data_IF_486449108527
#
_entry.id   IF_486449108527
#
_cell.length_a   1.000
_cell.length_b   1.000
_cell.length_c   1.000
_cell.angle_alpha   90.00
_cell.angle_beta   90.00
_cell.angle_gamma   90.00
#
_symmetry.space_group_name_H-M   'P 1'
#
loop_
_entity.id
_entity.type
_entity.pdbx_description
1 polymer ?
#
# COMPACT_ATOMS: atom_id res chain seq x y z
N UNK A 1 8.42 11.79 18.29
CA UNK A 1 7.84 10.60 17.96
C UNK A 1 7.28 10.66 16.86
N UNK A 2 7.30 9.48 15.91
CA UNK A 2 6.61 9.32 14.64
C UNK A 2 6.05 8.04 14.65
N UNK A 3 4.72 7.84 14.10
CA UNK A 3 4.55 6.62 13.47
C UNK A 3 4.47 6.88 11.89
N UNK A 4 4.74 5.24 12.03
CA UNK A 4 5.83 4.93 10.46
C UNK A 4 5.43 3.33 10.18
N UNK A 5 3.77 3.00 9.71
CA UNK A 5 3.64 1.90 9.35
C UNK A 5 4.21 1.82 7.60
N UNK A 6 4.34 0.67 7.11
CA UNK A 6 5.04 0.45 5.47
C UNK A 6 3.84 -0.32 4.93
N UNK A 7 4.33 -0.37 3.78
CA UNK A 7 3.68 -1.41 2.54
C UNK A 7 4.72 -1.91 1.51
N UNK A 8 4.40 -2.64 0.46
CA UNK A 8 5.58 -3.41 0.49
C UNK A 8 5.93 -4.42 0.93
N UNK A 9 5.55 -5.07 1.74
CA UNK A 9 5.80 -6.48 2.47
C UNK A 9 7.20 -7.01 2.53
N UNK A 10 7.39 -8.91 2.49
CA UNK A 10 9.10 -9.03 2.59
C UNK A 10 9.42 -8.42 1.68
N UNK A 11 8.82 -8.67 0.20
CA UNK A 11 9.68 -8.04 -1.12
C UNK A 11 10.50 -6.88 -0.94
N UNK A 12 9.58 -6.06 -0.61
CA UNK A 12 10.23 -4.41 0.19
C UNK A 12 11.14 -4.68 0.86
N UNK A 13 10.54 -4.95 1.86
CA UNK A 13 11.82 -5.24 2.90
C UNK A 13 13.15 -5.27 2.29
N UNK A 14 13.25 -7.12 1.61
CA UNK A 14 14.23 -7.21 1.29
C UNK A 14 14.91 -6.32 0.22
N UNK A 15 14.16 -6.00 -0.85
CA UNK A 15 14.94 -4.67 -1.70
C UNK A 15 15.23 -3.38 -1.18
N UNK A 16 14.68 -2.96 0.06
CA UNK A 16 14.78 -1.64 0.11
C UNK A 16 13.80 -1.04 -0.16
N UNK A 17 12.81 -1.02 -0.96
CA UNK A 17 12.00 -0.17 -1.39
C UNK A 17 10.32 -0.30 -0.81
N UNK A 18 10.42 -0.35 0.59
CA UNK A 18 9.61 -0.01 1.37
C UNK A 18 8.89 1.57 1.04
N UNK A 19 7.42 1.56 1.21
CA UNK A 19 7.30 2.72 1.54
C UNK A 19 6.56 3.08 2.69
N UNK A 20 6.82 4.04 3.61
CA UNK A 20 6.72 4.65 5.05
C UNK A 20 5.65 5.73 4.97
N UNK A 21 4.32 5.18 5.69
CA UNK A 21 3.34 6.53 5.97
C UNK A 21 3.62 7.20 7.05
N UNK A 22 4.25 8.17 7.02
CA UNK A 22 4.93 8.70 8.28
C UNK A 22 3.71 10.30 8.57
N UNK A 23 3.68 9.72 10.24
CA UNK A 23 2.82 10.68 10.89
C UNK A 23 3.75 11.70 12.29
N UNK A 24 3.49 12.80 12.59
CA UNK A 24 4.18 13.29 13.27
C UNK A 24 4.45 15.21 13.32
N UNK A 25 4.91 15.10 14.41
CA UNK A 25 5.45 16.81 13.61
C UNK A 25 6.35 16.59 12.51
N UNK A 26 6.71 17.85 12.32
CA UNK A 26 7.75 18.14 10.86
C UNK A 26 9.23 18.46 11.33
N UNK A 27 9.72 18.32 12.73
CA UNK A 27 10.93 18.21 13.26
C UNK A 27 10.98 16.85 13.54
N UNK A 28 10.43 16.07 14.06
CA UNK A 28 10.31 14.50 14.05
C UNK A 28 10.46 13.66 12.85
N UNK A 29 9.67 14.34 11.62
CA UNK A 29 9.91 13.63 10.53
C UNK A 29 11.07 13.83 10.26
N UNK A 30 11.89 14.87 9.55
CA UNK A 30 12.60 15.63 9.34
C UNK A 30 14.11 14.67 9.91
N UNK A 31 13.92 14.41 11.29
CA UNK A 31 14.88 13.70 12.23
C UNK A 31 14.68 12.08 11.54
N UNK A 32 14.02 11.58 11.23
CA UNK A 32 13.34 10.31 11.41
C UNK A 32 13.99 9.81 9.63
N UNK A 33 13.60 10.67 9.09
CA UNK A 33 13.76 10.42 7.29
C UNK A 33 14.81 9.35 6.52
N UNK A 34 16.20 10.73 7.54
CA UNK A 34 17.69 9.73 6.85
C UNK A 34 17.41 8.20 7.33
N UNK A 35 16.84 8.20 7.77
CA UNK A 35 16.79 6.61 9.14
C UNK A 35 15.95 5.70 8.13
N UNK A 36 14.86 6.22 7.91
CA UNK A 36 13.86 5.76 6.82
C UNK A 36 14.37 5.15 5.56
N UNK A 37 15.23 6.37 5.06
CA UNK A 37 15.25 6.48 3.73
C UNK A 37 16.69 4.93 2.95
N UNK A 38 17.18 4.33 4.33
CA UNK A 38 17.53 3.38 4.51
C UNK A 38 17.41 2.04 4.34
N UNK A 39 15.77 1.77 4.22
CA UNK A 39 15.31 1.25 4.54
C UNK A 39 13.76 0.68 3.48
N UNK A 40 13.71 2.03 3.38
CA UNK A 40 12.81 2.42 1.90
C UNK A 40 13.09 3.14 0.92
N UNK A 41 12.33 3.23 0.23
CA UNK A 41 12.33 3.90 -1.31
C UNK A 41 11.50 5.23 -1.33
N UNK A 42 10.51 5.21 -1.07
CA UNK A 42 9.07 6.42 -0.60
C UNK A 42 8.75 6.81 0.86
N UNK A 43 9.03 8.05 1.22
CA UNK A 43 8.79 8.46 2.67
C UNK A 43 7.97 9.28 2.51
N UNK A 44 6.84 8.97 3.13
CA UNK A 44 5.73 10.18 2.59
C UNK A 44 5.09 10.87 4.18
N UNK A 45 4.96 11.88 4.16
CA UNK A 45 4.75 12.84 5.28
C UNK A 45 3.11 13.22 5.33
N UNK A 46 2.48 12.14 6.00
CA UNK A 46 1.07 11.79 5.92
C UNK A 46 0.31 12.85 6.45
N UNK A 47 0.67 13.69 7.58
CA UNK A 47 0.34 14.72 8.92
C UNK A 47 1.04 14.55 10.22
N UNK A 48 0.29 14.93 10.86
CA UNK A 48 0.36 14.93 12.23
C UNK A 48 0.43 13.37 13.03
N UNK A 49 0.36 13.49 14.23
CA UNK A 49 0.91 12.17 14.94
C UNK A 49 -0.56 11.42 14.50
N UNK A 50 -0.24 10.03 14.16
CA UNK A 50 -1.33 9.27 14.10
C UNK A 50 -1.73 9.04 12.82
N UNK A 51 -1.55 10.56 11.88
CA UNK A 51 -1.26 9.88 10.35
C UNK A 51 -1.15 9.36 9.54
N UNK A 52 0.04 8.65 10.09
CA UNK A 52 0.24 7.32 9.35
C UNK A 52 -0.32 6.20 9.24
N UNK A 53 -0.62 6.07 10.45
CA UNK A 53 -1.74 4.58 11.14
C UNK A 53 -2.95 4.91 10.32
N UNK A 54 -3.73 5.88 10.05
CA UNK A 54 -4.90 6.31 9.77
C UNK A 54 -4.23 6.03 8.19
N UNK A 55 -3.66 6.65 7.48
CA UNK A 55 -3.30 6.22 5.93
C UNK A 55 -3.54 4.91 5.69
N UNK A 56 -2.53 4.25 6.64
CA UNK A 56 -2.00 2.60 6.53
C UNK A 56 -3.60 2.09 6.51
N UNK A 57 -4.52 2.44 7.18
CA UNK A 57 -6.00 1.55 7.59
C UNK A 57 -6.61 2.12 5.90
N UNK A 58 -6.90 3.13 5.36
CA UNK A 58 -7.04 3.29 4.44
C UNK A 58 -6.90 3.07 3.08
N UNK A 59 -5.32 2.81 3.12
CA UNK A 59 -4.41 1.85 1.98
C UNK A 59 -5.07 0.20 2.08
N UNK A 60 -5.05 -0.04 3.10
CA UNK A 60 -5.34 -1.37 3.36
C UNK A 60 -6.98 -1.88 2.97
N UNK A 61 -7.71 -0.70 3.34
CA UNK A 61 -9.15 -1.11 2.81
C UNK A 61 -9.40 -1.14 1.46
N UNK A 62 -8.83 -0.26 0.55
CA UNK A 62 -9.20 -0.40 -0.34
C UNK A 62 -8.04 -1.19 -1.03
N UNK A 63 -7.23 -1.85 -0.91
CA UNK A 63 -6.32 -2.94 -0.95
C UNK A 63 -7.32 -4.13 -0.31
N UNK A 64 -8.00 -4.40 0.01
CA UNK A 64 -9.03 -5.63 0.71
C UNK A 64 -10.46 -5.65 -0.42
N UNK A 65 -10.53 -4.35 -0.60
CA UNK A 65 -11.79 -4.40 -1.64
C UNK A 65 -11.84 -4.46 -2.82
N UNK A 66 -10.12 -3.90 -3.59
CA UNK A 66 -9.88 -4.32 -4.85
C UNK A 66 -9.62 -5.85 -5.10
N UNK A 67 -9.18 -6.71 -3.96
CA UNK A 67 -8.88 -8.02 -4.24
C UNK A 67 -9.87 -8.63 -4.58
N UNK A 68 -10.92 -8.13 -2.90
CA UNK A 68 -12.06 -9.19 -3.23
C UNK A 68 -12.93 -8.95 -4.32
N UNK A 69 -13.24 -7.71 -5.08
CA UNK A 69 -13.58 -7.35 -6.20
C UNK A 69 -13.31 -7.79 -7.72
N UNK A 70 -12.03 -8.18 -7.49
CA UNK A 70 -11.49 -8.68 -8.34
C UNK A 70 -11.60 -10.21 -8.68
N UNK A 71 -11.54 -11.22 -7.73
CA UNK A 71 -12.24 -12.32 -7.27
C UNK A 71 -13.28 -12.50 -7.33
N UNK A 72 -13.86 -11.84 -7.36
CA UNK A 72 -15.96 -12.11 -7.76
C UNK A 72 -15.77 -12.00 -8.75
N UNK A 73 -15.24 -10.80 -9.14
CA UNK A 73 -15.50 -10.27 -11.05
C UNK A 73 -15.00 -11.87 -11.77
N UNK A 74 -13.80 -12.51 -11.04
CA UNK A 74 -13.11 -13.67 -11.96
C UNK A 74 -14.11 -14.65 -11.64
N UNK A 75 -14.73 -15.17 -10.68
CA UNK A 75 -15.80 -16.04 -10.44
C UNK A 75 -17.02 -16.12 -10.94
N UNK A 76 -17.56 -14.67 -11.23
CA UNK A 76 -18.77 -14.40 -12.03
C UNK A 76 -18.26 -14.72 -13.89
N UNK A 77 -17.25 -14.32 -14.10
CA UNK A 77 -16.68 -14.62 -15.35
C UNK A 77 -16.71 -16.05 -15.58
N UNK A 78 -16.05 -17.28 -14.70
CA UNK A 78 -16.41 -18.39 -14.34
C UNK A 78 -17.64 -18.76 -14.80
N UNK A 79 -18.58 -18.54 -14.16
CA UNK A 79 -20.42 -18.75 -13.93
C UNK A 79 -20.94 -18.47 -15.38
N UNK A 80 -20.34 -17.43 -16.20
CA UNK A 80 -20.33 -17.19 -17.36
C UNK A 80 -19.68 -17.76 -18.54
N UNK A 81 -18.80 -18.52 -18.32
CA UNK A 81 -18.38 -19.36 -19.38
C UNK A 81 -17.19 -18.90 -19.96
N UNK A 82 -16.63 -17.40 -19.23
CA UNK A 82 -15.77 -16.50 -20.12
C UNK A 82 -14.59 -17.52 -19.94
N UNK A 83 -13.33 -16.92 -20.69
CA UNK A 83 -12.30 -17.08 -20.59
C UNK A 83 -11.56 -15.58 -19.74
N UNK A 84 -10.25 -16.54 -18.76
CA UNK A 84 -10.05 -15.21 -17.74
C UNK A 84 -8.89 -14.85 -18.38
N UNK A 85 -8.55 -15.54 -19.42
CA UNK A 85 -7.47 -13.98 -20.51
C UNK A 85 -8.41 -12.88 -20.61
N UNK A 86 -9.42 -13.27 -21.54
CA UNK A 86 -10.09 -12.34 -21.75
C UNK A 86 -10.24 -11.46 -21.06
N UNK A 87 -10.83 -11.68 -19.77
CA UNK A 87 -11.23 -10.48 -18.74
C UNK A 87 -10.25 -10.12 -17.98
N UNK A 88 -9.04 -10.81 -18.09
CA UNK A 88 -7.84 -9.90 -17.82
C UNK A 88 -7.44 -9.04 -18.68
N UNK A 89 -7.19 -9.58 -19.96
CA UNK A 89 -7.11 -8.46 -20.90
C UNK A 89 -7.73 -6.71 -20.61
N UNK A 90 -9.34 -7.24 -20.92
CA UNK A 90 -10.14 -5.93 -20.48
C UNK A 90 -9.36 -5.29 -19.25
N UNK A 91 -9.44 -6.06 -18.22
CA UNK A 91 -9.59 -5.08 -16.82
C UNK A 91 -7.95 -4.71 -16.66
N UNK A 92 -7.25 -4.78 -17.31
CA UNK A 92 -5.82 -4.64 -17.31
C UNK A 92 -5.21 -3.10 -18.25
N UNK A 93 -6.39 -2.78 -18.75
CA UNK A 93 -5.83 -1.42 -19.92
C UNK A 93 -6.16 -0.53 -19.26
#
# INVERSE_FOLDING_TARGET
MVDAPVSGGVGGATAGTLTFMVGGPDAAFAKAKPILEKMGKNIVHTGASGAGQAVKICNNMMLAITMLGAAEGFLLGKRLGLDFQKIFDVTST
#
